data_IF_500446652139
#
_entry.id   IF_500446652139
#
_cell.length_a   1.000
_cell.length_b   1.000
_cell.length_c   1.000
_cell.angle_alpha   90.00
_cell.angle_beta   90.00
_cell.angle_gamma   90.00
#
_symmetry.space_group_name_H-M   'P 1'
#
loop_
_entity.id
_entity.type
_entity.pdbx_description
1 polymer ?
#
# COMPACT_ATOMS: atom_id res chain seq x y z
N UNK A 1 -5.78 19.44 -19.60
CA UNK A 1 -6.00 18.93 -18.84
C UNK A 1 -4.95 19.13 -17.84
N UNK A 2 -4.67 19.53 -16.64
CA UNK A 2 -3.33 19.64 -15.63
C UNK A 2 -2.51 18.00 -15.39
N UNK A 3 -1.74 18.25 -15.49
CA UNK A 3 -0.89 16.90 -15.65
C UNK A 3 -1.80 16.11 -13.95
N UNK A 4 -1.84 17.04 -12.74
CA UNK A 4 -2.47 15.97 -11.91
C UNK A 4 -3.57 15.72 -12.26
N UNK A 5 -4.58 16.26 -13.08
CA UNK A 5 -5.70 15.31 -13.25
C UNK A 5 -5.49 14.28 -14.01
N UNK A 6 -4.86 14.17 -15.30
CA UNK A 6 -3.84 12.98 -16.31
C UNK A 6 -4.11 11.75 -15.17
N UNK A 7 -3.16 11.93 -14.13
CA UNK A 7 -2.89 10.98 -12.93
C UNK A 7 -4.09 10.44 -12.35
N UNK A 8 -4.68 11.42 -11.79
CA UNK A 8 -6.31 10.81 -11.22
C UNK A 8 -7.09 10.17 -12.27
N UNK A 9 -7.52 10.65 -13.07
CA UNK A 9 -8.30 9.83 -14.63
C UNK A 9 -7.36 8.13 -14.72
N UNK A 10 -6.03 8.31 -14.55
CA UNK A 10 -5.43 6.90 -14.31
C UNK A 10 -5.45 6.12 -13.35
N UNK A 11 -5.70 6.87 -12.62
CA UNK A 11 -5.85 6.49 -10.86
C UNK A 11 -7.37 5.85 -10.85
N UNK A 12 -8.17 6.38 -11.31
CA UNK A 12 -9.52 5.76 -11.46
C UNK A 12 -9.68 4.88 -12.29
N UNK A 13 -9.06 4.95 -13.33
CA UNK A 13 -9.17 3.68 -14.17
C UNK A 13 -8.53 2.32 -13.42
N UNK A 14 -7.60 2.58 -12.82
CA UNK A 14 -7.04 1.52 -11.92
C UNK A 14 -7.96 0.96 -10.62
N UNK A 15 -9.05 1.58 -10.34
CA UNK A 15 -10.14 1.63 -9.31
C UNK A 15 -11.16 0.65 -10.08
N UNK A 16 -11.62 0.83 -11.24
CA UNK A 16 -12.33 -0.22 -12.21
C UNK A 16 -11.28 -1.35 -12.52
N UNK A 17 -10.13 -2.19 -12.20
CA UNK A 17 -9.66 -3.03 -12.63
C UNK A 17 -9.99 -4.42 -11.60
N UNK A 18 -10.32 -5.91 -11.98
CA UNK A 18 -10.20 -7.05 -11.25
C UNK A 18 -8.55 -6.33 -10.29
N UNK A 19 -8.54 -7.45 -9.00
CA UNK A 19 -7.48 -7.03 -8.18
C UNK A 19 -6.45 -7.79 -8.68
N UNK A 20 -6.26 -8.86 -9.32
CA UNK A 20 -5.36 -9.45 -10.05
C UNK A 20 -4.49 -8.56 -11.23
N UNK A 21 -5.40 -7.71 -12.21
CA UNK A 21 -4.70 -6.90 -12.85
C UNK A 21 -4.00 -5.68 -12.47
N UNK A 22 -4.06 -5.40 -11.51
CA UNK A 22 -3.41 -3.66 -10.77
C UNK A 22 -1.76 -4.40 -10.76
N UNK A 23 -1.11 -3.70 -11.70
CA UNK A 23 0.64 -3.71 -11.56
C UNK A 23 0.28 -2.31 -10.71
N UNK A 24 0.91 -3.32 -8.95
CA UNK A 24 0.90 -2.47 -7.69
C UNK A 24 1.60 -1.48 -7.28
N UNK A 25 3.39 -2.14 -8.70
CA UNK A 25 4.43 -1.04 -8.55
C UNK A 25 4.16 0.13 -9.43
N UNK A 26 3.39 -0.12 -10.86
CA UNK A 26 3.17 1.07 -11.73
C UNK A 26 1.92 2.19 -10.71
N UNK A 27 0.95 1.52 -10.19
CA UNK A 27 0.21 2.05 -9.39
C UNK A 27 0.76 3.28 -8.18
N UNK A 28 1.64 2.34 -7.55
CA UNK A 28 2.56 2.97 -6.34
C UNK A 28 2.89 4.08 -6.99
N UNK A 29 3.81 3.99 -8.02
CA UNK A 29 4.42 5.45 -9.08
C UNK A 29 3.17 6.83 -9.34
N UNK A 30 1.95 6.18 -9.80
CA UNK A 30 0.41 7.20 -10.02
C UNK A 30 0.46 7.74 -8.74
N UNK A 31 0.17 6.86 -7.44
CA UNK A 31 0.25 7.85 -6.74
C UNK A 31 1.12 8.51 -5.57
N UNK A 32 2.76 8.19 -5.99
CA UNK A 32 4.03 9.21 -5.67
C UNK A 32 4.09 10.29 -6.52
N UNK A 33 3.23 10.34 -8.22
CA UNK A 33 3.35 11.28 -8.58
C UNK A 33 2.66 12.69 -8.44
N UNK A 34 1.31 12.24 -7.47
CA UNK A 34 0.72 13.48 -7.27
C UNK A 34 0.85 14.73 -6.10
N UNK A 35 2.27 13.44 -5.22
CA UNK A 35 3.49 14.60 -4.32
C UNK A 35 4.68 15.27 -4.95
N UNK A 36 4.67 15.01 -6.30
CA UNK A 36 6.04 15.47 -7.10
C UNK A 36 5.34 15.91 -8.28
N UNK A 37 4.44 16.64 -9.12
CA UNK A 37 3.77 17.13 -10.15
C UNK A 37 5.05 17.78 -10.84
N UNK A 38 5.22 17.65 -12.16
CA UNK A 38 6.10 17.51 -13.28
C UNK A 38 7.57 16.68 -13.18
N UNK A 39 7.71 16.03 -12.39
CA UNK A 39 9.07 15.02 -12.15
C UNK A 39 8.38 13.72 -13.10
N UNK A 40 9.41 13.48 -14.12
CA UNK A 40 9.00 12.63 -15.41
C UNK A 40 8.64 10.55 -14.60
N UNK A 41 7.98 10.57 -14.45
CA UNK A 41 8.05 8.33 -14.22
C UNK A 41 8.58 7.46 -15.16
N UNK A 42 9.22 7.80 -15.97
CA UNK A 42 10.07 7.14 -17.27
C UNK A 42 11.14 6.52 -16.34
N UNK A 43 12.17 7.78 -15.60
CA UNK A 43 13.25 6.79 -15.10
C UNK A 43 13.27 6.20 -14.02
N UNK A 44 11.69 5.96 -13.02
CA UNK A 44 11.09 5.04 -12.48
C UNK A 44 10.63 3.81 -12.83
N UNK A 45 10.48 3.70 -13.74
CA UNK A 45 9.71 2.75 -14.41
C UNK A 45 10.35 2.01 -15.41
N UNK A 46 11.52 2.51 -15.90
CA UNK A 46 13.11 1.87 -15.89
C UNK A 46 14.14 1.15 -14.43
N UNK A 47 13.95 1.83 -13.73
CA UNK A 47 14.46 1.44 -12.62
C UNK A 47 14.01 -0.22 -12.02
N UNK A 48 12.27 0.29 -12.06
CA UNK A 48 11.38 -1.14 -11.82
C UNK A 48 12.01 -2.25 -12.88
N UNK A 49 12.11 -1.96 -13.61
CA UNK A 49 12.76 -3.19 -15.05
C UNK A 49 14.38 -3.42 -14.71
N UNK A 50 14.74 -2.61 -14.34
CA UNK A 50 16.37 -2.72 -14.13
C UNK A 50 16.13 -3.45 -12.41
N UNK A 51 15.55 -3.09 -11.79
CA UNK A 51 15.16 -4.30 -10.31
C UNK A 51 15.01 -5.87 -10.96
N UNK A 52 13.66 -5.72 -11.82
CA UNK A 52 13.43 -7.33 -12.58
C UNK A 52 14.54 -7.75 -13.54
N UNK A 53 15.57 -6.99 -13.99
CA UNK A 53 16.12 -7.83 -14.88
C UNK A 53 17.99 -8.69 -13.42
N UNK A 54 17.92 -7.68 -12.47
CA UNK A 54 19.04 -7.61 -11.32
C UNK A 54 18.50 -9.20 -10.82
N UNK A 55 17.59 -9.66 -10.30
CA UNK A 55 17.11 -10.42 -9.56
C UNK A 55 16.77 -11.84 -11.20
N UNK A 56 16.25 -11.64 -12.48
CA UNK A 56 16.47 -12.44 -13.22
C UNK A 56 18.15 -13.26 -13.56
N UNK A 57 19.67 -12.09 -13.35
CA UNK A 57 20.48 -12.98 -13.54
C UNK A 57 21.14 -13.48 -12.60
N UNK A 58 20.40 -13.58 -11.17
CA UNK A 58 20.55 -14.49 -10.01
C UNK A 58 19.96 -15.83 -10.15
N UNK A 59 18.86 -15.93 -10.79
CA UNK A 59 18.14 -16.81 -10.72
C UNK A 59 18.81 -18.33 -11.61
N UNK A 60 19.70 -18.87 -12.31
CA UNK A 60 19.91 -20.12 -13.28
C UNK A 60 18.88 -20.78 -13.37
N UNK A 61 18.63 -20.96 -14.85
CA UNK A 61 17.42 -21.87 -15.42
C UNK A 61 16.97 -23.13 -14.83
N UNK A 62 18.43 -23.32 -14.00
CA UNK A 62 18.02 -24.95 -12.92
C UNK A 62 18.03 -24.88 -11.49
N UNK A 63 17.86 -23.50 -11.46
CA UNK A 63 17.62 -23.51 -9.61
C UNK A 63 15.69 -22.89 -9.55
N UNK A 64 15.35 -22.38 -10.72
CA UNK A 64 14.11 -22.03 -10.58
C UNK A 64 13.44 -21.91 -9.79
N UNK A 65 13.43 -23.51 -9.41
CA UNK A 65 12.88 -24.52 -8.74
C UNK A 65 12.45 -24.31 -7.34
N UNK A 66 13.50 -24.05 -6.59
CA UNK A 66 14.05 -23.57 -5.45
C UNK A 66 13.09 -22.59 -4.67
N UNK A 67 12.69 -22.26 -3.85
CA UNK A 67 12.35 -21.27 -2.74
C UNK A 67 13.19 -20.53 -2.34
N UNK A 68 13.88 -21.23 -1.81
CA UNK A 68 15.03 -20.10 -1.03
C UNK A 68 15.97 -19.47 -1.38
N UNK A 69 16.28 -20.18 -3.02
CA UNK A 69 17.27 -19.71 -4.13
C UNK A 69 16.62 -18.62 -4.71
N UNK A 70 14.92 -18.42 -4.77
CA UNK A 70 14.15 -17.05 -5.32
C UNK A 70 14.19 -16.23 -4.25
N UNK A 71 14.60 -16.34 -3.05
CA UNK A 71 14.41 -15.55 -1.85
C UNK A 71 15.56 -15.13 -1.70
N UNK A 72 16.84 -15.68 -1.67
CA UNK A 72 18.14 -15.33 -1.88
C UNK A 72 18.22 -14.45 -2.82
N UNK A 73 18.04 -14.64 -3.66
CA UNK A 73 18.02 -13.40 -5.10
C UNK A 73 17.24 -12.38 -4.87
N UNK A 74 16.11 -12.12 -4.38
CA UNK A 74 15.44 -11.09 -4.11
C UNK A 74 16.39 -10.18 -3.17
N UNK A 75 16.79 -10.87 -2.00
CA UNK A 75 17.29 -10.17 -0.65
C UNK A 75 18.92 -9.71 -1.42
N UNK A 76 20.02 -10.27 -2.03
CA UNK A 76 20.66 -9.89 -2.64
C UNK A 76 21.05 -9.23 -3.95
N UNK A 77 19.46 -8.83 -4.96
CA UNK A 77 19.22 -7.68 -5.50
C UNK A 77 18.57 -6.54 -4.90
N UNK A 78 17.76 -6.53 -4.26
CA UNK A 78 17.34 -5.18 -3.37
C UNK A 78 17.82 -5.05 -2.63
N UNK A 79 18.44 -5.65 -1.47
CA UNK A 79 19.15 -5.95 0.04
C UNK A 79 20.73 -5.21 -0.45
N UNK A 80 21.04 -6.70 -0.85
CA UNK A 80 22.45 -6.18 -1.39
C UNK A 80 22.88 -5.46 -2.03
N UNK A 81 22.76 -5.52 -3.73
CA UNK A 81 23.43 -4.42 -4.71
C UNK A 81 22.70 -3.24 -4.57
N UNK A 82 21.27 -3.08 -4.61
CA UNK A 82 20.79 -1.92 -4.85
C UNK A 82 20.65 -1.46 -3.58
N UNK A 83 20.76 -1.91 -1.91
CA UNK A 83 20.69 -1.55 -0.84
C UNK A 83 19.45 -0.54 -0.51
N UNK A 84 18.82 -1.85 -0.66
CA UNK A 84 16.94 -1.38 0.10
C UNK A 84 17.13 -1.79 1.21
N UNK A 85 16.86 -0.87 1.95
CA UNK A 85 16.59 -0.81 3.62
C UNK A 85 15.21 -0.14 4.26
N UNK A 86 15.04 -0.27 5.22
CA UNK A 86 14.32 -0.21 6.22
C UNK A 86 14.40 1.49 6.77
N UNK A 87 13.73 2.41 6.54
CA UNK A 87 14.47 3.72 7.55
C UNK A 87 13.88 3.77 8.70
N UNK A 88 14.95 3.06 9.93
CA UNK A 88 15.12 3.04 11.06
C UNK A 88 14.95 4.70 12.05
N UNK A 89 15.68 5.45 11.37
CA UNK A 89 15.97 6.62 12.19
C UNK A 89 14.87 7.45 11.82
N UNK A 90 14.03 7.74 10.62
CA UNK A 90 13.06 8.33 10.42
C UNK A 90 11.96 7.81 9.71
N UNK A 91 11.58 6.48 10.76
CA UNK A 91 10.44 5.87 10.39
C UNK A 91 8.72 6.72 9.80
N UNK A 92 8.78 7.73 10.30
CA UNK A 92 7.57 8.70 10.31
C UNK A 92 8.15 9.61 9.38
N UNK A 93 9.04 9.53 9.05
CA UNK A 93 9.13 10.36 7.60
C UNK A 93 8.28 10.21 6.58
N UNK A 94 7.21 11.08 6.07
CA UNK A 94 6.70 11.00 4.74
C UNK A 94 6.92 10.22 3.42
N UNK A 95 7.95 10.89 2.97
CA UNK A 95 8.90 10.27 2.08
C UNK A 95 8.93 8.43 1.92
N UNK A 96 9.02 8.22 3.01
CA UNK A 96 9.52 6.53 3.26
C UNK A 96 7.74 5.63 2.42
N UNK A 97 6.98 6.48 2.70
CA UNK A 97 5.65 6.18 1.75
C UNK A 97 5.36 6.38 0.35
N UNK A 98 5.99 7.41 -0.33
CA UNK A 98 6.48 7.76 -1.67
C UNK A 98 7.77 7.26 -2.27
N UNK A 99 6.65 6.11 -2.86
CA UNK A 99 7.67 4.87 -4.06
C UNK A 99 8.56 5.85 -4.59
N UNK A 100 8.56 7.11 -5.41
CA UNK A 100 9.81 7.87 -6.08
C UNK A 100 10.84 8.36 -4.67
N UNK A 101 10.23 8.48 -3.88
CA UNK A 101 11.54 8.96 -3.07
C UNK A 101 11.76 7.94 -1.69
N UNK A 102 11.16 6.35 -1.66
CA UNK A 102 11.81 5.22 -1.56
C UNK A 102 12.56 4.20 -2.47
N UNK A 103 12.99 5.02 -3.94
CA UNK A 103 13.65 4.82 -4.50
C UNK A 103 14.52 5.70 -5.14
N UNK A 104 14.65 6.95 -5.23
CA UNK A 104 15.75 7.69 -4.91
C UNK A 104 16.72 7.83 -3.53
N UNK A 105 15.77 7.23 -1.96
CA UNK A 105 16.55 7.09 -1.25
C UNK A 105 17.17 5.74 -0.94
N UNK A 106 17.03 4.81 -1.21
CA UNK A 106 16.72 3.33 -1.15
C UNK A 106 16.11 2.71 0.24
N UNK A 107 15.02 3.79 0.82
CA UNK A 107 14.82 4.09 2.04
C UNK A 107 13.23 3.74 1.89
N UNK A 108 12.40 2.91 2.74
CA UNK A 108 11.34 3.35 3.05
C UNK A 108 10.71 2.63 3.90
N UNK A 109 9.31 2.37 4.11
CA UNK A 109 8.65 1.88 5.26
C UNK A 109 8.25 0.13 4.50
N UNK A 110 7.95 -0.73 5.28
CA UNK A 110 8.13 -2.37 4.91
C UNK A 110 6.94 -2.30 4.13
N UNK A 111 5.99 -1.53 3.40
CA UNK A 111 4.97 -2.04 3.08
C UNK A 111 5.43 -1.59 1.30
N UNK A 112 6.17 0.00 0.95
CA UNK A 112 6.92 0.42 0.46
C UNK A 112 8.07 -0.65 -0.19
N UNK A 113 8.66 -1.10 0.60
CA UNK A 113 9.51 -1.82 -0.26
C UNK A 113 9.51 -3.10 -0.35
N UNK A 114 8.09 -3.42 0.64
CA UNK A 114 7.94 -5.12 -0.10
C UNK A 114 6.85 -4.80 -1.62
N UNK A 115 6.45 -3.76 -1.96
CA UNK A 115 5.70 -3.34 -3.11
C UNK A 115 7.19 -4.22 -4.40
N UNK A 116 8.26 -2.94 -4.35
CA UNK A 116 9.47 -3.61 -5.22
C UNK A 116 10.19 -4.97 -4.93
N UNK A 117 9.51 -5.62 -3.89
CA UNK A 117 9.74 -7.45 -3.71
C UNK A 117 9.32 -7.71 -4.75
N UNK A 118 7.68 -7.39 -4.77
CA UNK A 118 6.63 -7.75 -5.31
C UNK A 118 6.73 -8.02 -6.62
N UNK A 119 6.90 -6.89 -6.92
CA UNK A 119 7.17 -6.05 -8.30
C UNK A 119 8.32 -7.17 -9.29
N UNK A 120 9.84 -7.13 -8.49
CA UNK A 120 10.24 -8.03 -8.72
C UNK A 120 10.11 -9.57 -8.90
N UNK A 121 9.71 -10.27 -7.78
CA UNK A 121 9.48 -11.53 -8.01
C UNK A 121 8.40 -11.91 -8.85
N UNK A 122 7.31 -10.78 -9.49
CA UNK A 122 6.13 -11.22 -10.24
C UNK A 122 6.70 -11.08 -11.58
N UNK A 123 7.85 -10.19 -11.68
CA UNK A 123 8.14 -10.00 -13.38
C UNK A 123 8.70 -11.23 -13.59
N UNK A 124 9.30 -12.34 -12.62
CA UNK A 124 10.11 -13.29 -12.75
C UNK A 124 9.06 -14.54 -13.04
N UNK A 125 7.45 -14.42 -12.99
CA UNK A 125 6.65 -15.13 -13.11
C UNK A 125 6.33 -15.96 -12.01
N UNK A 126 6.61 -15.61 -11.05
CA UNK A 126 6.66 -16.43 -9.25
C UNK A 126 5.62 -15.90 -8.44
N UNK A 127 4.99 -17.00 -8.07
CA UNK A 127 3.77 -17.36 -7.00
C UNK A 127 4.18 -16.14 -5.62
N UNK A 128 3.68 -14.91 -5.86
CA UNK A 128 4.20 -14.11 -4.77
C UNK A 128 3.00 -13.20 -4.26
N UNK A 129 2.98 -12.92 -2.96
CA UNK A 129 1.53 -12.38 -2.61
C UNK A 129 2.42 -11.50 -1.25
N UNK A 130 1.73 -10.17 -0.76
CA UNK A 130 2.11 -9.48 0.43
C UNK A 130 1.37 -10.25 1.39
N UNK A 131 1.85 -9.91 2.75
CA UNK A 131 1.57 -10.21 3.88
C UNK A 131 1.02 -9.36 4.83
N UNK A 132 -0.06 -8.62 5.37
CA UNK A 132 -0.29 -7.30 6.17
C UNK A 132 -0.53 -7.91 7.78
N UNK A 133 1.10 -8.52 7.74
CA UNK A 133 1.34 -8.39 9.36
C UNK A 133 1.16 -7.54 9.86
N UNK A 134 1.14 -7.69 11.32
CA UNK A 134 0.28 -6.52 12.47
C UNK A 134 1.86 -5.77 12.42
N UNK A 135 1.83 -4.26 12.75
CA UNK A 135 2.90 -3.62 12.54
C UNK A 135 4.11 -3.53 11.67
N UNK A 136 3.94 -4.78 10.85
CA UNK A 136 4.90 -4.66 9.43
C UNK A 136 4.62 -5.49 8.29
N UNK A 137 5.40 -5.34 7.36
CA UNK A 137 5.12 -5.96 6.06
C UNK A 137 5.65 -7.30 5.33
N UNK A 138 5.14 -7.89 5.27
CA UNK A 138 6.24 -9.17 4.34
C UNK A 138 5.74 -9.93 3.45
N UNK A 139 6.95 -10.27 2.56
CA UNK A 139 6.12 -10.74 1.32
C UNK A 139 6.18 -12.68 1.37
N UNK A 140 5.00 -12.87 1.24
CA UNK A 140 5.26 -14.88 1.01
C UNK A 140 6.03 -15.22 -0.74
N UNK A 141 6.60 -15.86 -1.25
CA UNK A 141 7.36 -16.85 -1.93
C UNK A 141 6.25 -17.84 -1.86
N UNK A 142 5.53 -18.70 -3.00
CA UNK A 142 4.71 -19.98 -3.02
C UNK A 142 5.42 -20.71 -4.18
N UNK A 143 5.62 -21.87 -3.69
CA UNK A 143 5.38 -22.89 -4.75
C UNK A 143 4.85 -24.18 -4.66
N UNK A 144 3.54 -24.57 -4.47
CA UNK A 144 2.54 -26.07 -4.61
C UNK A 144 2.24 -25.89 -2.85
N UNK A 145 2.84 -26.55 -1.72
CA UNK A 145 2.86 -26.56 -0.55
C UNK A 145 3.75 -26.06 0.17
N UNK A 146 4.52 -25.63 -0.27
CA UNK A 146 5.93 -24.80 0.25
C UNK A 146 5.77 -23.12 0.17
N UNK A 147 6.32 -22.59 1.14
CA UNK A 147 6.30 -21.37 1.56
C UNK A 147 7.67 -20.67 1.93
N UNK A 148 7.94 -19.52 1.70
CA UNK A 148 9.39 -18.76 1.84
C UNK A 148 8.50 -17.58 2.43
N UNK A 149 8.93 -17.11 3.19
CA UNK A 149 8.81 -15.32 4.10
C UNK A 149 9.34 -15.05 4.16
N UNK A 150 9.79 -13.25 3.12
CA UNK A 150 10.85 -12.43 3.74
C UNK A 150 10.64 -11.28 4.18
N UNK A 151 11.33 -10.73 4.71
CA UNK A 151 11.08 -9.44 5.10
C UNK A 151 11.93 -8.43 4.77
N UNK A 152 11.22 -7.20 3.59
CA UNK A 152 11.98 -6.36 2.78
C UNK A 152 12.50 -5.07 3.40
N UNK A 153 11.61 -4.96 5.08
CA UNK A 153 12.50 -4.04 5.66
C UNK A 153 13.57 -4.25 5.90
N UNK A 154 13.97 -5.56 6.61
CA UNK A 154 15.14 -6.04 6.84
C UNK A 154 16.28 -6.70 5.64
N UNK A 155 16.25 -5.92 4.63
CA UNK A 155 16.73 -6.53 3.38
C UNK A 155 16.82 -7.76 2.66
N UNK A 156 15.01 -8.12 2.60
CA UNK A 156 14.91 -9.47 2.07
C UNK A 156 15.20 -10.79 3.00
N UNK A 157 15.65 -10.46 4.50
CA UNK A 157 15.74 -11.61 5.38
C UNK A 157 14.37 -12.96 5.47
N UNK A 158 15.06 -14.21 5.44
CA UNK A 158 13.86 -14.90 5.41
C UNK A 158 13.42 -14.89 7.04
N UNK A 159 12.68 -15.27 7.09
CA UNK A 159 11.41 -15.41 8.65
C UNK A 159 11.27 -16.25 9.13
N UNK A 160 11.26 -16.94 9.21
CA UNK A 160 10.66 -18.39 10.31
C UNK A 160 9.33 -18.01 11.30
N UNK A 161 9.02 -18.97 11.20
CA UNK A 161 7.72 -19.06 12.11
C UNK A 161 7.90 -17.95 13.61
N UNK A 162 9.54 -18.21 14.35
CA UNK A 162 9.63 -17.78 15.71
C UNK A 162 9.91 -16.00 15.30
N UNK A 163 10.89 -15.81 14.36
CA UNK A 163 10.74 -14.59 14.10
C UNK A 163 9.54 -13.63 13.84
N UNK A 164 8.70 -14.19 13.28
CA UNK A 164 7.17 -13.25 12.93
C UNK A 164 6.43 -13.56 14.11
N UNK A 165 6.44 -14.31 15.30
CA UNK A 165 6.23 -14.68 16.73
C UNK A 165 6.69 -13.19 17.86
N UNK A 166 7.91 -13.04 17.16
CA UNK A 166 8.77 -12.06 17.84
C UNK A 166 8.01 -10.63 17.27
N UNK A 167 8.40 -10.22 16.42
CA UNK A 167 7.58 -8.88 15.61
C UNK A 167 6.36 -9.04 16.23
N UNK A 168 5.37 -10.14 16.13
CA UNK A 168 3.72 -10.28 16.69
C UNK A 168 3.76 -9.62 18.02
N UNK A 169 4.43 -10.12 18.92
CA UNK A 169 4.81 -9.76 20.55
C UNK A 169 4.91 -8.39 20.92
N UNK A 170 5.66 -7.99 20.26
CA UNK A 170 6.44 -6.37 19.90
C UNK A 170 5.28 -5.34 19.95
N UNK A 171 4.10 -5.84 19.22
CA UNK A 171 3.23 -5.11 18.38
C UNK A 171 1.91 -4.97 18.80
N UNK A 172 1.67 -6.45 19.48
CA UNK A 172 0.55 -6.99 19.98
C UNK A 172 0.21 -7.56 21.73
N UNK A 173 1.67 -7.46 21.92
CA UNK A 173 1.82 -7.97 23.38
C UNK A 173 2.37 -9.51 23.46
N UNK A 174 2.92 -9.96 24.63
CA UNK A 174 3.33 -10.80 24.62
C UNK A 174 3.17 -11.70 25.06
N UNK A 175 1.58 -12.10 24.69
CA UNK A 175 0.64 -13.12 24.80
C UNK A 175 -0.04 -13.89 22.76
N UNK A 176 0.32 -12.93 22.15
CA UNK A 176 0.28 -12.81 21.30
C UNK A 176 0.66 -13.55 20.52
N UNK A 177 -0.51 -14.15 19.53
CA UNK A 177 -0.13 -15.75 18.86
C UNK A 177 -0.29 -15.68 17.53
N UNK A 178 0.60 -16.23 16.26
CA UNK A 178 0.43 -16.52 15.24
C UNK A 178 -1.23 -17.14 14.56
N UNK A 179 -2.03 -16.07 14.43
CA UNK A 179 -3.13 -16.82 13.77
C UNK A 179 -2.78 -17.28 12.20
N UNK A 180 -3.95 -18.19 11.73
CA UNK A 180 -3.80 -18.13 9.85
C UNK A 180 -4.02 -16.81 8.90
N UNK A 181 -4.31 -16.11 9.39
CA UNK A 181 -4.58 -15.05 8.77
C UNK A 181 -3.29 -13.80 8.64
N UNK A 182 -2.27 -14.16 9.55
CA UNK A 182 -1.20 -13.37 9.79
C UNK A 182 0.03 -14.04 8.33
N UNK A 183 -0.37 -15.03 7.64
CA UNK A 183 -0.18 -15.93 6.50
C UNK A 183 -1.08 -15.85 5.50
N UNK A 184 -2.13 -15.28 5.42
CA UNK A 184 -2.91 -14.93 4.43
C UNK A 184 -2.52 -13.55 3.06
N UNK A 185 -2.48 -14.55 2.04
CA UNK A 185 -1.91 -13.20 0.96
C UNK A 185 -2.73 -12.21 1.18
N UNK A 186 -2.72 -11.05 0.82
CA UNK A 186 -3.44 -9.40 0.82
C UNK A 186 -3.44 -9.08 -0.55
N UNK A 187 -4.40 -8.83 -1.30
CA UNK A 187 -4.78 -8.42 -2.18
C UNK A 187 -3.93 -7.34 -2.87
N UNK A 188 -3.82 -7.01 -4.14
CA UNK A 188 -2.98 -5.82 -4.66
C UNK A 188 -4.02 -4.69 -4.26
N UNK A 189 -4.80 -4.66 -4.25
CA UNK A 189 -5.50 -3.00 -3.88
C UNK A 189 -5.57 -2.94 -2.38
N UNK A 190 -5.38 -3.76 -1.51
CA UNK A 190 -5.33 -3.98 -0.37
C UNK A 190 -3.63 -3.59 0.30
N UNK A 191 -2.91 -3.78 -0.53
CA UNK A 191 -1.16 -3.07 -0.55
C UNK A 191 -1.24 -1.87 -0.91
N UNK A 192 -1.46 -1.09 -1.80
CA UNK A 192 -1.93 0.27 -2.04
C UNK A 192 -2.32 1.18 -0.92
N UNK A 193 -3.37 0.72 -0.65
CA UNK A 193 -4.67 0.85 0.55
C UNK A 193 -3.36 0.88 1.68
N UNK A 194 -2.84 -0.16 2.22
CA UNK A 194 -2.33 -0.23 3.02
C UNK A 194 -1.01 0.93 3.09
N UNK A 195 -0.45 0.77 2.26
CA UNK A 195 0.58 1.83 1.67
C UNK A 195 0.04 3.53 1.84
N UNK A 196 -0.69 3.53 1.61
CA UNK A 196 -1.82 5.28 1.40
C UNK A 196 -2.05 5.20 3.19
N UNK A 197 -2.73 3.96 3.85
CA UNK A 197 -3.21 4.31 5.22
C UNK A 197 -1.96 5.03 5.99
N UNK A 198 -0.79 4.45 5.98
CA UNK A 198 0.46 4.96 6.78
C UNK A 198 0.66 6.32 6.55
N UNK A 199 0.34 7.01 5.49
CA UNK A 199 0.39 8.62 5.13
C UNK A 199 -1.00 9.10 6.01
N UNK A 200 -1.98 8.76 5.42
CA UNK A 200 -3.20 8.85 6.49
C UNK A 200 -3.52 9.09 7.63
N UNK A 201 -2.40 8.09 8.43
CA UNK A 201 -2.37 8.01 10.11
C UNK A 201 -1.11 8.95 10.29
N UNK A 202 -0.59 9.44 9.93
CA UNK A 202 0.19 10.53 10.08
C UNK A 202 -0.24 12.09 10.15
N UNK A 203 -1.13 11.74 8.85
CA UNK A 203 -1.57 13.11 8.63
C UNK A 203 -2.22 13.48 9.47
N UNK A 204 -3.71 12.63 9.96
CA UNK A 204 -4.01 12.06 11.07
C UNK A 204 -3.84 12.83 12.56
N UNK A 205 -2.62 12.36 12.84
CA UNK A 205 -1.98 11.98 13.91
C UNK A 205 -1.58 13.86 14.32
N UNK A 206 -0.99 14.38 13.56
CA UNK A 206 -0.79 16.03 12.92
C UNK A 206 -1.58 16.75 13.17
N UNK A 207 -2.66 16.27 13.05
CA UNK A 207 -4.16 17.22 12.58
C UNK A 207 -4.05 18.11 11.44
N UNK A 208 -3.26 17.72 10.23
CA UNK A 208 -3.97 18.18 8.89
C UNK A 208 -4.49 17.18 7.99
N UNK A 209 -5.90 17.30 8.56
CA UNK A 209 -7.58 17.23 7.72
C UNK A 209 -7.47 17.49 6.46
N UNK A 210 -6.65 18.16 5.89
CA UNK A 210 -6.91 18.55 4.56
C UNK A 210 -5.59 17.52 3.78
N UNK A 211 -4.60 17.08 4.41
CA UNK A 211 -3.76 15.94 3.95
C UNK A 211 -4.39 14.69 4.13
N UNK A 212 -5.15 14.49 5.03
CA UNK A 212 -6.11 13.13 5.23
C UNK A 212 -6.67 12.99 4.51
N UNK A 213 -7.61 14.17 4.13
CA UNK A 213 -9.03 13.85 3.29
C UNK A 213 -8.58 14.17 1.99
N UNK A 214 -7.18 14.49 1.46
CA UNK A 214 -6.70 14.26 0.33
C UNK A 214 -6.20 12.87 -0.34
N UNK A 215 -5.36 12.11 1.08
CA UNK A 215 -5.23 10.89 0.80
C UNK A 215 -6.48 9.74 0.69
N UNK A 216 -7.07 9.81 1.59
CA UNK A 216 -8.54 9.28 1.39
C UNK A 216 -9.68 9.53 0.13
N UNK A 217 -9.34 10.52 -0.43
CA UNK A 217 -10.01 10.52 -1.94
C UNK A 217 -9.12 9.49 -3.08
N UNK A 218 -7.75 9.92 -2.60
CA UNK A 218 -6.61 8.86 -3.56
C UNK A 218 -6.86 7.46 -3.04
N UNK A 219 -6.95 6.99 -1.88
CA UNK A 219 -7.45 5.87 -1.81
C UNK A 219 -8.57 5.23 -2.78
N UNK A 220 -9.96 6.17 -1.84
CA UNK A 220 -10.93 5.86 -3.32
C UNK A 220 -10.84 6.01 -4.72
N UNK A 221 -10.15 7.00 -5.00
CA UNK A 221 -9.54 6.30 -6.77
C UNK A 221 -9.19 4.93 -7.14
N UNK A 222 -8.74 4.35 -5.87
CA UNK A 222 -8.08 2.49 -6.14
C UNK A 222 -8.98 1.76 -5.99
N UNK A 223 -9.67 2.44 -5.02
CA UNK A 223 -10.23 1.30 -3.69
C UNK A 223 -12.20 1.66 -3.69
N UNK A 224 -12.33 2.40 -4.99
CA UNK A 224 -14.35 2.86 -5.03
C UNK A 224 -14.89 1.91 -3.78
N UNK A 225 -14.80 0.83 -3.71
CA UNK A 225 -15.33 -0.10 -2.86
C UNK A 225 -15.18 -0.52 -1.37
N UNK A 226 -14.51 0.70 -0.50
CA UNK A 226 -13.92 1.00 0.67
C UNK A 226 -15.72 2.06 1.13
N UNK A 227 -16.41 1.68 1.82
CA UNK A 227 -17.28 2.04 2.28
C UNK A 227 -17.09 2.87 3.59
N UNK A 228 -16.19 2.52 3.88
CA UNK A 228 -15.89 2.90 5.57
C UNK A 228 -15.34 4.47 4.80
N UNK A 229 -14.19 4.09 4.34
CA UNK A 229 -13.88 5.41 3.83
C UNK A 229 -14.50 6.63 3.08
N UNK A 230 -15.84 6.04 2.45
CA UNK A 230 -16.71 7.27 2.33
C UNK A 230 -17.47 8.00 3.31
N UNK A 231 -17.44 7.35 4.44
CA UNK A 231 -18.04 7.23 5.39
C UNK A 231 -16.99 9.14 6.30
N UNK A 232 -15.67 8.30 6.33
CA UNK A 232 -14.68 9.32 6.81
C UNK A 232 -14.44 10.62 5.94
N UNK A 233 -14.57 10.56 4.43
CA UNK A 233 -14.66 11.33 3.75
C UNK A 233 -15.19 12.14 4.19
N UNK A 234 -17.09 12.04 3.87
CA UNK A 234 -17.88 13.18 4.55
C UNK A 234 -17.67 13.59 5.34
N UNK A 235 -16.97 12.98 6.31
CA UNK A 235 -16.60 13.95 7.81
C UNK A 235 -15.82 14.90 7.54
N UNK A 236 -14.67 14.62 6.77
CA UNK A 236 -13.42 15.28 6.93
C UNK A 236 -14.03 16.84 5.67
N UNK A 237 -14.74 16.34 4.69
CA UNK A 237 -14.93 17.34 4.11
C UNK A 237 -16.16 18.47 4.94
N UNK A 238 -17.08 17.75 5.54
CA UNK A 238 -17.81 18.66 6.57
C UNK A 238 -16.95 19.88 7.37
N UNK A 239 -15.88 18.71 7.99
CA UNK A 239 -14.68 19.73 8.73
C UNK A 239 -14.31 20.69 8.03
N UNK A 240 -14.13 20.47 6.90
CA UNK A 240 -13.25 21.29 5.84
C UNK A 240 -13.94 22.72 5.47
N UNK A 241 -15.83 22.77 5.88
CA UNK A 241 -16.28 23.41 4.91
C UNK A 241 -16.84 22.80 3.29
N UNK A 242 -15.84 21.94 2.67
CA UNK A 242 -16.65 21.16 1.73
C UNK A 242 -18.06 20.52 1.31
N UNK A 243 -18.43 21.40 1.62
CA UNK A 243 -20.44 20.90 2.05
C UNK A 243 -21.12 20.23 1.07
N UNK A 244 -20.74 20.49 -0.29
CA UNK A 244 -21.17 19.78 -1.87
C UNK A 244 -20.65 18.13 -1.27
N UNK A 245 -19.12 18.35 -1.83
CA UNK A 245 -18.43 16.91 -1.30
C UNK A 245 -18.88 16.39 -0.23
N UNK A 246 -19.06 16.87 1.51
CA UNK A 246 -19.19 15.91 2.12
C UNK A 246 -20.51 15.35 2.10
N UNK A 247 -22.06 15.81 1.06
CA UNK A 247 -22.96 15.00 1.18
C UNK A 247 -23.13 14.29 0.16
N UNK A 248 -22.09 14.65 -1.21
CA UNK A 248 -21.82 13.07 -2.26
C UNK A 248 -21.07 12.05 -1.03
N UNK A 249 -20.08 12.17 -0.47
CA UNK A 249 -19.40 11.18 -0.33
C UNK A 249 -20.50 10.35 1.00
N UNK A 250 -21.68 11.12 1.52
CA UNK A 250 -22.26 10.67 3.01
C UNK A 250 -23.66 10.11 2.18
N UNK A 251 -23.75 10.57 0.58
CA UNK A 251 -24.62 10.12 -0.05
C UNK A 251 -24.28 8.41 -0.86
N UNK A 252 -23.09 8.18 -1.22
CA UNK A 252 -22.48 7.08 -1.24
C UNK A 252 -21.98 5.80 -0.67
N UNK A 253 -21.93 6.55 1.17
CA UNK A 253 -21.85 5.86 2.05
C UNK A 253 -23.40 5.06 2.17
N UNK A 254 -24.44 5.77 2.58
CA UNK A 254 -25.75 5.20 2.48
C UNK A 254 -26.27 4.23 1.55
N UNK A 255 -25.82 4.58 0.59
CA UNK A 255 -26.04 3.21 -0.75
C UNK A 255 -25.21 2.40 -0.46
N UNK A 256 -24.28 2.26 -0.20
CA UNK A 256 -23.41 0.56 0.08
C UNK A 256 -23.42 0.44 1.80
N UNK A 257 -24.16 0.52 2.59
CA UNK A 257 -24.10 0.56 3.88
C UNK A 257 -24.57 -0.04 4.52
N UNK A 258 -24.41 -1.49 5.22
CA UNK A 258 -25.62 -2.36 5.52
C UNK A 258 -25.95 -2.29 6.99
N UNK A 259 -24.86 -1.34 7.68
CA UNK A 259 -25.20 -0.85 9.39
C UNK A 259 -26.05 0.01 9.55
N UNK A 260 -27.25 -0.76 10.50
CA UNK A 260 -28.07 0.43 10.70
C UNK A 260 -27.75 1.43 11.59
N UNK A 261 -26.75 1.08 11.99
CA UNK A 261 -26.52 2.28 13.08
C UNK A 261 -25.64 3.67 12.66
N UNK A 262 -24.82 3.06 11.73
CA UNK A 262 -23.96 4.20 10.91
C UNK A 262 -24.53 4.67 9.76
N UNK A 263 -25.93 4.16 9.23
CA UNK A 263 -26.29 4.80 8.33
C UNK A 263 -26.81 5.83 8.84
N UNK A 264 -27.62 5.69 10.17
CA UNK A 264 -28.60 6.43 11.24
C UNK A 264 -27.88 7.49 11.49
N UNK A 265 -26.41 7.62 11.58
CA UNK A 265 -25.45 8.82 12.32
C UNK A 265 -25.27 9.84 10.76
N UNK A 266 -24.92 8.79 9.71
CA UNK A 266 -24.85 9.67 8.44
C UNK A 266 -26.07 10.59 7.93
N UNK A 267 -27.10 9.79 8.30
CA UNK A 267 -28.23 10.53 7.88
C UNK A 267 -28.38 12.07 8.33
N UNK A 268 -28.39 11.97 9.54
CA UNK A 268 -28.67 12.93 10.36
C UNK A 268 -27.34 14.13 10.48
N UNK A 269 -26.45 13.67 10.03
CA UNK A 269 -25.47 14.33 9.69
C UNK A 269 -25.52 15.03 8.32
N UNK A 270 -26.10 14.03 7.28
CA UNK A 270 -27.10 14.68 5.85
C UNK A 270 -27.49 15.76 5.90
N UNK A 271 -28.33 15.47 7.03
CA UNK A 271 -29.70 16.47 6.54
C UNK A 271 -29.18 17.72 8.01
N UNK A 272 -28.28 17.51 8.58
CA UNK A 272 -27.95 19.11 9.08
C UNK A 272 -26.53 20.07 7.91
N UNK A 273 -25.99 18.77 6.96
CA UNK A 273 -25.68 19.47 5.72
C UNK A 273 -26.09 20.31 4.84
N UNK A 274 -27.44 19.79 4.39
CA UNK A 274 -28.55 20.35 4.20
C UNK A 274 -29.18 21.80 4.44
N UNK A 275 -29.37 22.06 5.57
CA UNK A 275 -29.89 23.40 6.41
C UNK A 275 -28.81 24.31 6.17
N UNK A 276 -28.05 24.14 6.06
CA UNK A 276 -26.67 24.97 5.82
C UNK A 276 -26.17 25.52 5.09
N UNK A 277 -26.97 24.53 3.11
CA UNK A 277 -26.66 24.67 2.30
C UNK A 277 -27.64 26.19 1.64
N UNK A 278 -29.14 25.65 2.34
CA UNK A 278 -30.38 27.09 2.11
C UNK A 278 -30.24 27.59 3.10
#
# INVERSE_FOLDING_TARGET
>A
MTAAQDIRDELAAVGGLEDDAIDIARTALLLAALDRPGVSRDSYHAHLDEIAAAVAARVPAGARHNLARRAGALAAALGGEMGYAGDTLTYEDPQNANLMRVIDRRKGLPVALGILYLHAARAQGWDAAGLNFPGHFLVRLERGPVRVIIDPFNGGREMAAEDMRGVLKTVAGAEAELRPEHYAPTGSRDVLVRLLSNIKLRAAQTDDAARALEIIDRILLIAPGQTALLREAGLFHARLGNLKSAQEALVAFLGRSGDAAMRAEAEKLLQQLRTRLN
#
